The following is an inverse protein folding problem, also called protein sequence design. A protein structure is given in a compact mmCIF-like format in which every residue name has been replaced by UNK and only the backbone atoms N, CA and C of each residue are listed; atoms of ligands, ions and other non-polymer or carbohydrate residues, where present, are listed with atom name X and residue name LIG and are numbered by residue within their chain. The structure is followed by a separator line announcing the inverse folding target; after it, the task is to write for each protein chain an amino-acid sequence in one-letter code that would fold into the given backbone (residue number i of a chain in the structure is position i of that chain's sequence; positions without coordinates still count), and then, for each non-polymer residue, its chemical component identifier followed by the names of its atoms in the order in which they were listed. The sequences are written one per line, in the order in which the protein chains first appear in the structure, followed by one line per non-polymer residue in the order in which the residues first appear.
data_IF_981830729227
#
_entry.id   IF_981830729227
#
_cell.length_a   1.000
_cell.length_b   1.000
_cell.length_c   1.000
_cell.angle_alpha   90.00
_cell.angle_beta   90.00
_cell.angle_gamma   90.00
#
_symmetry.space_group_name_H-M   'P 1'
#
loop_
_entity.id
_entity.type
_entity.pdbx_description
1 polymer ?
#
# COMPACT_ATOMS: atom_id res chain seq x y z
N UNK A 1 15.86 58.31 -2.79
CA UNK A 1 15.73 57.06 -3.01
C UNK A 1 14.98 56.06 -2.66
N UNK A 2 13.70 55.16 -3.03
CA UNK A 2 12.88 54.84 -2.20
C UNK A 2 13.23 53.38 -2.90
N UNK A 3 14.05 52.71 -2.29
CA UNK A 3 14.11 50.81 -2.25
C UNK A 3 12.76 50.48 -1.74
N UNK A 4 12.17 49.70 -3.02
CA UNK A 4 11.05 48.88 -2.37
C UNK A 4 11.65 47.40 -2.09
N UNK A 5 11.80 47.12 -0.96
CA UNK A 5 12.27 45.23 -1.38
C UNK A 5 11.06 44.49 -1.62
N UNK A 6 11.35 43.92 -2.51
CA UNK A 6 10.15 43.12 -3.59
C UNK A 6 10.64 41.50 -2.99
N UNK A 7 10.29 41.35 -1.55
CA UNK A 7 10.32 39.48 -0.96
C UNK A 7 9.70 38.95 -1.88
N UNK A 8 10.16 37.78 -2.51
CA UNK A 8 10.23 36.75 -3.37
C UNK A 8 9.92 35.72 -2.35
N UNK A 9 8.44 36.12 -2.05
CA UNK A 9 7.96 34.51 -1.75
C UNK A 9 7.98 33.09 -2.23
N UNK A 10 9.14 32.59 -2.10
CA UNK A 10 9.21 30.72 -2.47
C UNK A 10 8.48 30.09 -1.83
N UNK A 11 7.01 30.04 -2.73
CA UNK A 11 6.62 28.86 -2.09
C UNK A 11 7.08 27.57 -2.81
N UNK A 12 7.26 27.09 -1.59
CA UNK A 12 8.16 25.51 -1.69
C UNK A 12 6.97 24.82 -1.56
N UNK A 13 6.27 24.22 -2.71
CA UNK A 13 5.26 23.10 -3.05
C UNK A 13 6.17 21.70 -2.33
N UNK A 14 5.76 21.49 -1.33
CA UNK A 14 5.80 20.27 -0.87
C UNK A 14 5.24 18.89 -1.83
N UNK A 15 6.95 18.45 -2.74
CA UNK A 15 6.47 17.19 -3.30
C UNK A 15 5.70 16.04 -2.95
N UNK A 16 4.46 15.60 -2.49
CA UNK A 16 3.97 14.35 -2.16
C UNK A 16 4.74 13.08 -2.63
N UNK A 17 5.76 12.58 -1.63
CA UNK A 17 6.15 11.11 -2.23
C UNK A 17 4.93 10.42 -2.85
N UNK A 18 5.23 9.39 -3.29
CA UNK A 18 4.43 8.94 -4.20
C UNK A 18 4.50 7.43 -3.44
N UNK A 19 3.24 7.11 -2.40
CA UNK A 19 3.48 5.68 -1.47
C UNK A 19 2.74 5.10 -1.28
N UNK A 20 2.92 3.83 -1.25
CA UNK A 20 1.95 2.67 -1.19
C UNK A 20 2.53 2.11 0.58
N UNK A 21 1.37 1.49 1.00
CA UNK A 21 1.69 1.19 2.39
C UNK A 21 0.44 -0.23 2.60
N UNK A 22 0.93 -1.34 3.15
CA UNK A 22 -0.10 -2.79 3.20
C UNK A 22 0.33 -2.94 4.50
N UNK A 23 -0.59 -2.53 5.32
CA UNK A 23 -0.85 -3.13 6.60
C UNK A 23 -1.14 -4.94 6.98
N UNK A 24 -0.79 -5.75 7.90
CA UNK A 24 -0.54 -6.78 8.40
C UNK A 24 -1.67 -6.80 9.46
N UNK A 25 -2.30 -7.69 10.33
CA UNK A 25 -2.52 -8.23 11.19
C UNK A 25 -3.33 -9.39 11.37
N UNK A 26 -3.14 -9.69 12.83
CA UNK A 26 -3.63 -10.93 13.55
C UNK A 26 -5.22 -11.82 13.90
N UNK A 27 -5.69 -11.13 12.98
CA UNK A 27 -7.13 -11.31 13.52
C UNK A 27 -7.37 -11.28 11.92
N UNK A 28 -8.62 -11.66 11.62
CA UNK A 28 -9.41 -11.64 9.95
C UNK A 28 -9.62 -11.00 9.97
N UNK A 29 -10.19 -9.66 10.41
CA UNK A 29 -10.77 -8.49 10.22
C UNK A 29 -10.27 -7.39 9.89
N UNK A 30 -8.84 -7.20 9.94
CA UNK A 30 -7.65 -6.08 9.63
C UNK A 30 -8.09 -5.28 10.75
N UNK A 31 -8.18 -6.00 12.12
CA UNK A 31 -8.49 -4.85 13.16
C UNK A 31 -7.39 -4.45 14.39
N UNK A 32 -6.18 -5.98 14.50
CA UNK A 32 -5.42 -5.87 15.22
C UNK A 32 -4.09 -6.05 14.18
N UNK A 33 -3.67 -4.58 14.33
CA UNK A 33 -2.52 -4.39 13.97
C UNK A 33 -1.25 -4.74 14.26
N UNK A 34 -0.04 -5.77 13.27
CA UNK A 34 1.09 -6.56 13.43
C UNK A 34 2.21 -5.78 13.24
N UNK A 35 2.48 -5.15 11.60
CA UNK A 35 3.32 -4.47 11.24
C UNK A 35 2.93 -3.77 9.50
N UNK A 36 3.85 -3.12 9.19
CA UNK A 36 3.45 -2.19 7.86
C UNK A 36 4.83 -2.81 6.59
N UNK A 37 4.34 -2.98 5.45
CA UNK A 37 5.50 -2.68 4.52
C UNK A 37 5.52 -1.64 3.29
N UNK A 38 6.10 -1.18 2.47
CA UNK A 38 6.28 -0.35 1.54
C UNK A 38 6.30 -1.24 0.58
N UNK A 39 5.60 -2.01 -0.61
CA UNK A 39 5.68 -2.78 -1.95
C UNK A 39 5.97 -2.22 -2.86
N UNK A 40 6.64 -2.24 -3.98
CA UNK A 40 6.93 -1.47 -4.69
C UNK A 40 5.53 -1.35 -5.62
N UNK A 41 5.36 -0.91 -6.59
CA UNK A 41 4.17 -0.69 -7.47
C UNK A 41 4.55 -1.24 -9.26
N UNK A 42 5.75 -1.47 -9.37
CA UNK A 42 5.72 -2.45 -10.29
C UNK A 42 4.79 -3.70 -10.93
N UNK A 43 4.07 -4.28 -10.15
CA UNK A 43 3.73 -5.05 -10.29
C UNK A 43 4.62 -6.80 -9.73
N UNK A 44 5.84 -6.62 -9.40
CA UNK A 44 6.97 -7.42 -9.50
C UNK A 44 6.58 -8.17 -7.74
N UNK A 45 6.69 -9.18 -7.84
CA UNK A 45 6.34 -9.98 -6.84
C UNK A 45 6.97 -9.90 -5.52
N UNK A 46 6.76 -9.96 -4.68
CA UNK A 46 7.23 -9.53 -3.64
C UNK A 46 7.11 -10.56 -2.20
N UNK A 47 8.00 -11.74 -1.87
CA UNK A 47 7.81 -12.15 -0.85
C UNK A 47 7.85 -11.58 0.64
N UNK A 48 6.98 -12.12 1.39
CA UNK A 48 7.28 -12.15 2.99
C UNK A 48 6.65 -12.74 3.74
N UNK A 49 7.37 -12.98 5.12
CA UNK A 49 7.37 -13.93 5.94
C UNK A 49 6.57 -13.18 7.23
N UNK A 50 5.35 -13.17 7.85
CA UNK A 50 5.07 -12.87 9.13
C UNK A 50 4.32 -13.64 9.90
N UNK A 51 5.05 -14.58 10.62
CA UNK A 51 4.50 -15.90 11.77
C UNK A 51 3.13 -14.74 12.39
N UNK A 52 2.20 -15.52 12.46
CA UNK A 52 0.63 -14.98 13.15
C UNK A 52 -0.06 -13.71 12.07
N UNK A 53 0.59 -13.53 11.25
CA UNK A 53 -0.50 -12.87 10.14
C UNK A 53 -1.70 -13.30 9.67
N UNK A 54 -2.29 -12.80 9.88
CA UNK A 54 -4.20 -13.52 9.38
C UNK A 54 -4.71 -12.52 8.09
N UNK A 55 -5.03 -11.58 8.29
CA UNK A 55 -5.23 -10.95 7.07
C UNK A 55 -4.37 -9.32 7.46
N UNK A 56 -4.51 -8.54 5.61
CA UNK A 56 -3.68 -7.49 5.40
C UNK A 56 -4.84 -6.45 4.72
N UNK A 57 -4.15 -5.28 4.55
CA UNK A 57 -5.14 -4.28 3.58
C UNK A 57 -4.01 -3.47 2.55
N UNK A 58 -4.79 -2.51 2.19
CA UNK A 58 -3.61 -1.34 1.65
C UNK A 58 -3.81 -0.20 2.68
N UNK A 59 -3.20 0.37 3.13
CA UNK A 59 -3.25 1.55 4.62
C UNK A 59 -2.98 2.86 4.06
N UNK A 60 -2.59 3.08 3.12
CA UNK A 60 -2.12 4.38 2.13
C UNK A 60 -1.81 3.97 0.84
N UNK A 61 -2.09 5.00 0.20
CA UNK A 61 -1.81 5.04 -1.66
C UNK A 61 -2.04 6.50 -1.72
N UNK A 62 -0.87 6.80 -1.60
CA UNK A 62 -0.56 8.28 -2.29
C UNK A 62 -0.17 8.26 -3.68
N UNK A 63 -1.05 8.47 -4.37
CA UNK A 63 -0.49 8.21 -6.41
C UNK A 63 -1.17 9.36 -6.31
N UNK A 64 -0.83 10.45 -7.31
CA UNK A 64 -1.67 11.66 -8.08
C UNK A 64 -2.75 10.64 -9.35
N UNK A 65 -3.90 10.69 -9.39
CA UNK A 65 -4.62 10.38 -10.03
C UNK A 65 -4.55 8.59 -10.25
N UNK A 66 -3.87 7.91 -8.88
CA UNK A 66 -4.06 6.57 -9.13
C UNK A 66 -4.48 5.71 -8.02
N UNK A 67 -5.23 4.62 -8.65
CA UNK A 67 -5.77 3.21 -7.57
C UNK A 67 -4.88 2.14 -7.33
N UNK A 68 -4.42 2.21 -6.28
CA UNK A 68 -3.17 1.03 -5.84
C UNK A 68 -4.15 0.33 -5.53
N UNK A 69 -3.90 -1.05 -6.26
CA UNK A 69 -3.90 -2.55 -6.45
C UNK A 69 -2.91 -3.59 -5.67
N UNK A 70 -3.61 -4.42 -5.06
CA UNK A 70 -2.77 -5.23 -4.27
C UNK A 70 -3.54 -6.64 -4.49
N UNK A 71 -2.61 -7.79 -5.16
CA UNK A 71 -2.95 -9.71 -5.02
C UNK A 71 -2.42 -10.16 -4.05
N UNK A 72 -2.82 -10.61 -3.22
CA UNK A 72 -1.78 -11.65 -1.98
C UNK A 72 -2.06 -12.60 -2.18
N UNK A 73 -1.15 -13.41 -1.81
CA UNK A 73 -1.09 -15.02 -2.60
C UNK A 73 -0.89 -15.70 -0.89
N UNK A 74 -1.11 -16.93 -1.15
CA UNK A 74 -1.01 -17.99 -0.09
C UNK A 74 -0.16 -18.56 -0.22
N UNK A 75 0.53 -18.68 -0.76
CA UNK A 75 2.35 -19.12 -0.92
C UNK A 75 3.42 -17.99 -1.83
N UNK A 76 4.93 -18.43 -1.39
CA UNK A 76 6.15 -17.25 -2.11
C UNK A 76 5.62 -17.68 -3.36
N UNK A 77 6.24 -16.54 -3.80
CA UNK A 77 6.59 -16.46 -5.11
C UNK A 77 5.36 -16.14 -6.38
N UNK A 78 4.43 -15.91 -5.22
CA UNK A 78 2.94 -15.35 -6.04
C UNK A 78 2.13 -16.32 -6.74
N UNK A 79 2.08 -17.54 -5.50
CA UNK A 79 1.07 -18.62 -6.14
C UNK A 79 0.16 -19.13 -5.12
N UNK A 80 -0.29 -20.19 -5.38
CA UNK A 80 -1.46 -20.49 -4.64
C UNK A 80 -2.65 -19.29 -4.55
N UNK A 81 -3.42 -20.03 -3.51
CA UNK A 81 -4.99 -19.20 -3.85
C UNK A 81 -4.27 -17.66 -3.50
N UNK A 82 -5.35 -16.42 -4.23
CA UNK A 82 -5.24 -15.03 -4.36
C UNK A 82 -6.65 -14.47 -3.85
N UNK A 83 -6.04 -13.31 -3.26
CA UNK A 83 -7.06 -12.37 -2.85
C UNK A 83 -6.01 -10.88 -3.30
N UNK A 84 -7.50 -10.35 -4.32
CA UNK A 84 -7.05 -8.82 -4.57
C UNK A 84 -7.98 -7.61 -4.07
N UNK A 85 -7.12 -6.92 -3.53
CA UNK A 85 -7.98 -5.17 -3.16
C UNK A 85 -7.61 -4.37 -3.27
N UNK A 86 -8.43 -3.13 -3.69
CA UNK A 86 -7.98 -2.13 -4.17
C UNK A 86 -8.28 -0.97 -3.02
N UNK A 87 -7.32 0.35 -2.94
CA UNK A 87 -7.43 0.86 -2.39
C UNK A 87 -8.55 1.51 -2.02
N UNK A 88 -9.03 2.09 -0.97
CA UNK A 88 -10.78 2.41 -0.42
C UNK A 88 -11.69 1.60 -0.32
N UNK A 89 -12.71 1.77 0.21
CA UNK A 89 -13.43 0.85 0.34
C UNK A 89 -12.91 -0.08 1.95
N UNK A 90 -14.02 -1.20 1.77
CA UNK A 90 -13.95 -2.39 2.38
C UNK A 90 -12.55 -3.48 1.41
N UNK A 91 -11.44 -3.10 2.28
CA UNK A 91 -9.98 -3.86 0.89
C UNK A 91 -9.12 -4.74 2.10
N UNK A 92 -10.18 -5.29 3.28
CA UNK A 92 -9.13 -6.09 4.14
C UNK A 92 -9.43 -7.64 2.84
N UNK A 93 -8.35 -8.04 2.95
CA UNK A 93 -7.84 -9.46 2.09
C UNK A 93 -8.11 -10.24 4.28
N UNK A 94 -8.55 -11.42 3.99
CA UNK A 94 -8.02 -12.13 4.81
C UNK A 94 -8.34 -13.56 4.59
N UNK A 95 -7.57 -14.04 4.88
CA UNK A 95 -7.17 -16.00 5.17
C UNK A 95 -7.38 -16.30 6.55
N UNK A 96 -7.55 -16.07 7.12
CA UNK A 96 -8.36 -16.90 8.62
C UNK A 96 -7.91 -17.97 9.08
N UNK A 97 -6.43 -17.22 9.53
CA UNK A 97 -5.93 -18.09 10.38
C UNK A 97 -4.17 -18.11 10.10
N UNK A 98 -3.99 -18.27 8.41
CA UNK A 98 -3.00 -18.54 7.50
C UNK A 98 -2.30 -17.62 7.14
N UNK A 99 -2.76 -16.19 6.77
CA UNK A 99 -2.40 -14.92 6.12
C UNK A 99 -1.68 -15.50 4.93
N UNK A 100 -0.99 -14.39 3.84
CA UNK A 100 -0.25 -14.05 3.25
C UNK A 100 1.44 -13.98 2.92
N UNK A 101 2.26 -14.62 2.04
CA UNK A 101 3.40 -15.17 1.64
C UNK A 101 4.06 -14.09 1.06
N UNK A 102 2.81 -13.54 0.00
CA UNK A 102 3.48 -13.10 -1.31
C UNK A 102 2.54 -11.83 -1.40
N UNK A 103 2.26 -10.82 -2.58
CA UNK A 103 2.07 -10.12 -2.51
C UNK A 103 2.82 -9.72 -4.69
N UNK A 104 1.60 -9.18 -5.35
CA UNK A 104 2.05 -8.48 -6.20
C UNK A 104 0.69 -6.75 -5.92
N UNK A 105 1.98 -5.49 -6.22
CA UNK A 105 1.10 -4.67 -6.44
C UNK A 105 1.35 -3.46 -7.47
N UNK A 106 0.29 -2.67 -8.10
CA UNK A 106 0.05 -1.91 -9.12
C UNK A 106 -0.76 -0.90 -8.78
N UNK A 107 0.15 0.54 -9.51
CA UNK A 107 -1.11 1.39 -9.38
C UNK A 107 -1.67 1.39 -10.77
N UNK A 108 -3.27 1.65 -11.12
CA UNK A 108 -4.00 2.02 -11.89
C UNK A 108 -4.09 3.30 -12.15
N UNK A 109 -3.73 4.13 -13.16
CA UNK A 109 -3.86 5.18 -13.38
C UNK A 109 -5.46 5.56 -14.06
N UNK A 110 -6.42 6.02 -13.81
CA UNK A 110 -7.59 6.67 -15.05
C UNK A 110 -7.49 7.38 -15.78
N UNK A 111 -7.37 6.62 -17.09
CA UNK A 111 -6.95 7.67 -18.59
C UNK A 111 -7.87 8.49 -18.83
#
# INVERSE_FOLDING_TARGET
MHLSPWAFATFITAATAATLKVNYYSDGGCSNYMTSLNPGTGFSCYDYVWTGSNSVNIADCTFPNGKCICTFYTQPHCKGAQQTVVYGGDNCASNWGRGFYSMKCSVEHDH
#
